data_IF_026209814667
#
_entry.id   IF_026209814667
#
_cell.length_a   1.000
_cell.length_b   1.000
_cell.length_c   1.000
_cell.angle_alpha   90.00
_cell.angle_beta   90.00
_cell.angle_gamma   90.00
#
_symmetry.space_group_name_H-M   'P 1'
#
loop_
_entity.id
_entity.type
_entity.pdbx_description
1 polymer ?
#
# COMPACT_ATOMS: atom_id res chain seq x y z
N UNK A 1 -24.06 -41.86 9.57
CA UNK A 1 -23.21 -40.84 9.34
C UNK A 1 -23.65 -39.58 8.96
N UNK A 2 -24.45 -39.44 9.88
CA UNK A 2 -24.73 -37.68 9.81
C UNK A 2 -23.84 -36.55 9.60
N UNK A 3 -23.19 -36.44 8.39
CA UNK A 3 -22.80 -35.58 8.01
C UNK A 3 -23.24 -33.85 8.12
N UNK A 4 -24.91 -33.94 8.15
CA UNK A 4 -25.13 -32.51 8.60
C UNK A 4 -24.95 -32.24 10.13
N UNK A 5 -24.62 -33.25 11.04
CA UNK A 5 -25.34 -32.49 12.53
C UNK A 5 -23.41 -32.87 12.75
N UNK A 6 -22.32 -33.27 12.00
CA UNK A 6 -21.31 -33.23 12.41
C UNK A 6 -21.04 -31.49 12.17
N UNK A 7 -21.33 -30.80 10.85
CA UNK A 7 -21.58 -29.55 10.36
C UNK A 7 -22.27 -28.74 11.10
N UNK A 8 -23.33 -28.95 12.17
CA UNK A 8 -23.88 -28.12 12.58
C UNK A 8 -23.46 -27.85 13.84
N UNK A 9 -22.77 -29.03 14.84
CA UNK A 9 -21.90 -29.19 15.87
C UNK A 9 -20.58 -28.21 15.52
N UNK A 10 -20.09 -28.50 14.34
CA UNK A 10 -18.70 -27.42 13.89
C UNK A 10 -19.60 -25.87 14.09
N UNK A 11 -20.49 -25.73 13.27
CA UNK A 11 -20.88 -24.50 13.11
C UNK A 11 -21.42 -23.52 14.35
N UNK A 12 -21.76 -24.31 15.28
CA UNK A 12 -22.54 -24.23 16.53
C UNK A 12 -21.11 -23.82 17.55
N UNK A 13 -20.25 -24.56 17.79
CA UNK A 13 -18.67 -24.26 18.10
C UNK A 13 -17.84 -23.40 17.73
N UNK A 14 -18.48 -22.55 16.78
CA UNK A 14 -17.53 -21.29 16.25
C UNK A 14 -17.90 -20.50 17.30
N UNK A 15 -17.87 -20.31 18.28
CA UNK A 15 -17.75 -18.93 19.02
C UNK A 15 -16.71 -18.20 18.89
N UNK A 16 -16.04 -18.37 17.95
CA UNK A 16 -14.64 -17.23 17.38
C UNK A 16 -15.57 -16.52 15.81
N UNK A 17 -16.55 -15.38 16.43
CA UNK A 17 -17.28 -14.57 15.67
C UNK A 17 -15.95 -14.17 14.78
N UNK A 18 -15.79 -14.32 13.76
CA UNK A 18 -14.70 -13.85 12.74
C UNK A 18 -15.40 -12.43 12.30
N UNK A 19 -14.45 -11.42 13.52
CA UNK A 19 -14.23 -10.29 13.04
C UNK A 19 -14.03 -10.03 11.56
N UNK A 20 -15.10 -9.04 10.62
CA UNK A 20 -15.21 -8.81 9.21
C UNK A 20 -13.46 -8.36 9.27
N UNK A 21 -12.74 -9.27 8.45
CA UNK A 21 -11.07 -9.17 8.15
C UNK A 21 -10.74 -7.79 7.39
N UNK A 22 -11.59 -7.20 7.22
CA UNK A 22 -11.66 -5.88 6.44
C UNK A 22 -11.50 -4.31 7.27
N UNK A 23 -12.27 -4.62 8.12
CA UNK A 23 -12.34 -3.99 9.75
C UNK A 23 -11.61 -3.97 10.69
N UNK A 24 -10.94 -5.25 10.66
CA UNK A 24 -9.58 -5.64 11.54
C UNK A 24 -8.48 -4.88 10.60
N UNK A 25 -8.32 -4.96 9.63
CA UNK A 25 -6.98 -4.71 8.56
C UNK A 25 -7.14 -2.73 8.63
N UNK A 26 -8.87 -2.20 8.40
CA UNK A 26 -9.11 -0.93 8.44
C UNK A 26 -8.46 -0.53 9.99
N UNK A 27 -8.65 -0.56 11.11
CA UNK A 27 -8.69 -0.34 11.92
C UNK A 27 -6.76 -0.43 12.81
N UNK A 28 -6.02 -1.61 11.96
CA UNK A 28 -5.28 -1.63 12.23
C UNK A 28 -3.84 -0.85 11.03
N UNK A 29 -4.56 -0.48 9.73
CA UNK A 29 -3.60 0.72 8.95
C UNK A 29 -4.03 2.39 10.35
N UNK A 30 -5.61 2.20 10.10
CA UNK A 30 -5.62 3.76 10.87
C UNK A 30 -5.39 4.22 12.30
N UNK A 31 -4.52 2.91 12.72
CA UNK A 31 -3.64 3.31 14.10
C UNK A 31 -2.22 2.93 13.22
N UNK A 32 -1.67 2.41 12.53
CA UNK A 32 -0.01 2.39 11.82
C UNK A 32 0.27 3.96 11.44
N UNK A 33 -0.64 4.55 10.87
CA UNK A 33 -0.86 5.42 9.66
C UNK A 33 -0.49 6.55 10.47
N UNK A 34 -0.87 7.14 11.50
CA UNK A 34 0.13 8.09 12.05
C UNK A 34 1.39 8.06 12.90
N UNK A 35 1.42 6.86 13.10
CA UNK A 35 2.95 6.32 13.80
C UNK A 35 4.33 6.85 12.28
N UNK A 36 3.53 5.77 11.39
CA UNK A 36 4.32 6.45 10.01
C UNK A 36 4.50 7.90 9.71
N UNK A 37 3.07 8.58 9.98
CA UNK A 37 3.25 10.32 9.95
C UNK A 37 4.45 10.90 10.94
N UNK A 38 4.62 10.35 12.55
CA UNK A 38 5.35 10.90 12.99
C UNK A 38 6.83 10.82 12.86
N UNK A 39 6.94 9.62 12.40
CA UNK A 39 8.36 9.23 12.02
C UNK A 39 8.40 10.33 10.78
N UNK A 40 7.70 10.39 9.91
CA UNK A 40 8.00 11.46 8.73
C UNK A 40 8.50 12.43 9.33
N UNK A 41 7.31 13.28 10.04
CA UNK A 41 7.47 14.65 10.56
C UNK A 41 9.33 14.50 11.51
N UNK A 42 9.73 13.75 11.84
CA UNK A 42 10.78 13.16 13.03
C UNK A 42 12.24 13.26 12.12
N UNK A 43 11.95 12.53 11.13
CA UNK A 43 13.21 12.10 10.08
C UNK A 43 13.16 13.24 8.84
N UNK A 44 12.29 13.77 7.95
CA UNK A 44 12.33 14.43 6.91
C UNK A 44 11.98 16.04 7.04
N UNK A 45 10.98 16.03 7.67
CA UNK A 45 10.48 17.06 8.30
C UNK A 45 9.53 17.63 7.19
N UNK A 46 8.55 18.87 7.43
CA UNK A 46 7.84 19.30 5.87
C UNK A 46 8.50 20.70 5.02
N UNK A 47 8.91 19.88 4.01
CA UNK A 47 9.53 20.79 3.27
C UNK A 47 8.71 22.38 2.87
N UNK A 48 9.62 23.67 3.23
CA UNK A 48 9.06 24.54 3.64
C UNK A 48 8.12 25.21 2.03
N UNK A 49 9.04 24.46 0.54
CA UNK A 49 8.20 24.68 -0.51
C UNK A 49 6.83 23.74 -0.92
N UNK A 50 6.48 22.68 -0.18
CA UNK A 50 5.07 22.10 -0.58
C UNK A 50 4.21 22.64 -0.80
N UNK A 51 3.76 23.83 -1.05
CA UNK A 51 2.65 24.66 -1.78
C UNK A 51 2.65 25.22 -3.46
N UNK A 52 4.50 25.01 -3.59
CA UNK A 52 5.06 25.55 -4.70
C UNK A 52 4.99 24.40 -5.28
N UNK A 53 5.63 23.36 -4.36
CA UNK A 53 5.97 22.17 -4.89
C UNK A 53 4.70 21.47 -5.80
N UNK A 54 3.56 21.17 -5.16
CA UNK A 54 2.46 20.72 -5.29
C UNK A 54 2.01 21.28 -7.01
N UNK A 55 2.10 22.44 -7.17
CA UNK A 55 2.42 22.65 -8.63
C UNK A 55 2.79 22.26 -9.71
N UNK A 56 4.25 21.38 -9.47
CA UNK A 56 4.59 20.20 -10.09
C UNK A 56 3.86 18.91 -10.86
N UNK A 57 3.52 18.67 -12.08
CA UNK A 57 3.01 17.32 -12.33
C UNK A 57 3.38 16.32 -11.57
N UNK A 58 4.96 16.49 -11.73
CA UNK A 58 6.00 15.17 -11.40
C UNK A 58 5.64 15.32 -9.63
N UNK A 59 5.50 15.81 -8.95
CA UNK A 59 5.42 15.57 -7.61
C UNK A 59 4.23 14.90 -7.16
N UNK A 60 3.09 15.33 -7.72
CA UNK A 60 1.96 15.08 -7.55
C UNK A 60 1.46 13.51 -8.10
N UNK A 61 2.45 12.86 -9.14
CA UNK A 61 2.41 11.50 -9.80
C UNK A 61 3.09 10.80 -9.05
N UNK A 62 4.08 11.27 -7.77
CA UNK A 62 4.68 10.30 -6.43
C UNK A 62 3.16 9.74 -5.69
N UNK A 63 2.47 11.20 -5.50
CA UNK A 63 1.24 10.50 -4.99
C UNK A 63 0.70 9.25 -5.35
N UNK A 64 0.10 9.82 -6.83
CA UNK A 64 -0.91 8.99 -7.12
C UNK A 64 -0.37 7.53 -7.62
N UNK A 65 0.50 7.29 -7.47
CA UNK A 65 1.53 6.05 -7.85
C UNK A 65 1.27 5.25 -6.60
N UNK A 66 1.42 5.81 -5.52
CA UNK A 66 1.57 5.37 -4.43
C UNK A 66 0.37 5.40 -3.93
N UNK A 67 -0.26 5.71 -4.08
CA UNK A 67 -1.90 5.31 -3.53
C UNK A 67 -2.89 4.86 -4.36
N UNK A 68 -2.32 4.51 -5.63
CA UNK A 68 -3.08 3.28 -6.49
C UNK A 68 -1.96 2.04 -6.38
N UNK A 69 -0.61 2.42 -5.96
CA UNK A 69 -0.21 1.05 -5.29
C UNK A 69 -0.91 0.67 -4.01
N UNK A 70 -1.01 0.94 -3.33
CA UNK A 70 -1.92 0.82 -1.84
C UNK A 70 -3.24 0.62 -1.52
N UNK A 71 -4.15 1.44 -2.72
CA UNK A 71 -5.25 0.67 -3.13
C UNK A 71 -5.19 -0.51 -3.73
N UNK A 72 -4.74 -0.87 -4.77
CA UNK A 72 -4.48 -2.18 -4.93
C UNK A 72 -3.78 -3.42 -4.22
N UNK A 73 -2.87 -2.70 -3.29
CA UNK A 73 -2.33 -4.01 -2.41
C UNK A 73 -3.61 -4.29 -1.78
N UNK A 74 -4.19 -3.45 -0.52
CA UNK A 74 -5.32 -3.74 0.43
C UNK A 74 -6.26 -4.32 -0.47
N UNK A 75 -6.95 -4.17 -1.44
CA UNK A 75 -7.54 -4.60 -2.26
C UNK A 75 -7.79 -6.20 -2.61
N UNK A 76 -6.37 -6.11 -3.07
CA UNK A 76 -5.68 -7.90 -3.28
C UNK A 76 -5.99 -8.78 -2.02
N UNK A 77 -5.34 -7.69 -1.04
CA UNK A 77 -4.91 -8.58 0.69
C UNK A 77 -6.44 -9.17 1.01
N UNK A 78 -7.47 -8.31 1.42
CA UNK A 78 -8.46 -8.47 1.24
C UNK A 78 -9.68 -9.51 0.58
N UNK A 79 -8.61 -9.84 -0.79
CA UNK A 79 -9.67 -10.58 -1.62
C UNK A 79 -8.83 -12.23 -1.41
N UNK A 80 -7.38 -12.10 -1.27
CA UNK A 80 -6.69 -13.15 -0.49
C UNK A 80 -6.95 -13.88 0.65
N UNK A 81 -8.21 -12.71 1.82
CA UNK A 81 -8.31 -13.23 2.91
C UNK A 81 -9.92 -14.00 2.80
N UNK A 82 -10.13 -14.60 1.22
CA UNK A 82 -11.19 -15.22 1.30
C UNK A 82 -10.93 -16.28 1.22
N UNK A 83 -11.44 -17.74 1.26
CA UNK A 83 -10.84 -19.13 0.60
C UNK A 83 -11.37 -19.30 -0.87
N UNK A 84 -12.10 -18.78 -1.11
CA UNK A 84 -12.85 -19.18 -2.48
C UNK A 84 -12.22 -18.28 -3.91
N UNK A 85 -11.43 -17.09 -3.15
CA UNK A 85 -10.36 -16.30 -4.26
C UNK A 85 -9.67 -16.65 -5.39
N UNK A 86 -10.06 -16.71 -6.35
CA UNK A 86 -8.53 -16.96 -7.50
C UNK A 86 -8.15 -15.40 -7.75
N UNK A 87 -6.74 -16.17 -7.60
CA UNK A 87 -5.61 -14.46 -7.45
C UNK A 87 -5.64 -14.43 -9.49
N UNK A 88 -6.21 -15.32 -10.33
CA UNK A 88 -5.68 -14.82 -11.57
C UNK A 88 -6.97 -13.49 -12.17
N UNK A 89 -7.88 -13.12 -11.60
CA UNK A 89 -8.53 -11.80 -12.03
C UNK A 89 -8.10 -11.36 -11.25
N UNK A 90 -7.68 -10.81 -9.98
CA UNK A 90 -7.55 -10.28 -9.28
C UNK A 90 -5.97 -9.54 -9.56
N UNK A 91 -5.38 -10.54 -9.64
CA UNK A 91 -3.77 -10.18 -10.28
C UNK A 91 -3.66 -8.86 -11.05
N UNK A 92 -4.65 -9.06 -12.12
CA UNK A 92 -4.92 -7.72 -13.17
C UNK A 92 -4.66 -6.54 -12.62
N UNK A 93 -5.26 -5.79 -11.28
CA UNK A 93 -5.34 -4.79 -10.36
C UNK A 93 -4.05 -4.07 -9.98
N UNK A 94 -3.05 -5.47 -9.98
CA UNK A 94 -1.32 -4.64 -9.78
C UNK A 94 -0.81 -4.35 -10.80
N UNK A 95 -1.71 -4.52 -12.14
CA UNK A 95 -0.87 -4.07 -13.26
C UNK A 95 -1.52 -2.42 -13.41
N UNK A 96 -2.12 -1.97 -12.63
CA UNK A 96 -2.59 -0.42 -12.87
C UNK A 96 -1.80 0.02 -12.14
N UNK A 97 -0.88 0.11 -11.08
CA UNK A 97 0.20 1.16 -10.99
C UNK A 97 1.16 0.89 -11.77
N UNK A 98 1.79 -0.19 -11.81
CA UNK A 98 2.41 -0.30 -13.13
C UNK A 98 2.78 0.06 -13.85
N UNK A 99 1.32 0.25 -14.87
CA UNK A 99 1.19 1.10 -16.13
C UNK A 99 0.92 2.63 -16.09
N UNK A 100 0.80 3.21 -14.49
CA UNK A 100 0.71 4.46 -13.98
C UNK A 100 2.30 4.65 -14.38
N UNK A 101 3.33 4.05 -13.55
CA UNK A 101 4.93 4.09 -13.49
C UNK A 101 5.38 4.29 -14.97
N UNK A 102 4.92 3.40 -15.48
CA UNK A 102 5.06 3.63 -17.23
C UNK A 102 4.81 4.59 -17.83
N UNK A 103 3.21 5.17 -17.77
CA UNK A 103 3.10 6.52 -18.40
C UNK A 103 3.86 7.16 -17.95
N UNK A 104 4.08 7.30 -16.64
CA UNK A 104 4.83 8.42 -16.20
C UNK A 104 6.38 8.83 -16.56
N UNK A 105 7.13 7.86 -16.91
CA UNK A 105 8.45 7.72 -17.12
C UNK A 105 8.40 7.79 -18.55
N UNK A 106 7.38 7.13 -19.39
CA UNK A 106 7.45 8.06 -20.47
C UNK A 106 6.80 9.42 -21.29
N UNK A 107 6.16 9.86 -20.17
CA UNK A 107 5.73 11.09 -20.19
C UNK A 107 6.85 12.09 -20.16
N UNK A 108 7.88 11.87 -19.21
CA UNK A 108 9.02 12.44 -18.70
C UNK A 108 10.48 11.99 -19.28
N UNK A 109 10.25 10.89 -20.77
CA UNK A 109 11.03 10.95 -21.20
C UNK A 109 10.86 12.18 -22.99
N UNK A 110 9.90 12.12 -23.14
CA UNK A 110 9.22 13.02 -24.29
C UNK A 110 9.34 14.75 -23.84
N UNK A 111 9.61 14.93 -22.51
CA UNK A 111 10.28 16.28 -22.48
C UNK A 111 11.61 16.71 -22.90
N UNK A 112 11.88 17.44 -23.43
CA UNK A 112 13.08 18.39 -23.15
C UNK A 112 14.28 18.64 -22.17
N UNK A 113 14.84 18.18 -21.43
CA UNK A 113 15.62 17.81 -20.25
C UNK A 113 17.43 18.27 -20.68
N UNK A 114 17.64 19.02 -19.33
CA UNK A 114 18.97 19.32 -19.62
C UNK A 114 19.92 18.62 -18.88
N UNK A 115 19.43 17.57 -17.87
CA UNK A 115 20.15 16.81 -16.55
C UNK A 115 20.29 15.41 -17.27
N UNK A 116 21.06 14.99 -17.22
CA UNK A 116 21.63 13.50 -17.75
C UNK A 116 20.39 12.79 -17.11
N UNK A 117 20.25 11.52 -17.78
CA UNK A 117 19.01 10.50 -17.58
C UNK A 117 18.93 9.82 -16.05
N UNK A 118 20.29 9.57 -15.89
CA UNK A 118 20.36 8.71 -14.71
C UNK A 118 20.55 9.41 -13.62
N UNK A 119 21.01 10.71 -13.53
CA UNK A 119 20.53 11.74 -12.34
C UNK A 119 19.05 12.04 -11.90
N UNK A 120 18.47 11.84 -12.91
CA UNK A 120 16.42 11.90 -12.78
C UNK A 120 16.14 11.12 -12.06
N UNK A 121 16.80 9.44 -12.86
CA UNK A 121 16.20 8.18 -12.74
C UNK A 121 16.57 8.21 -11.00
N UNK A 122 17.56 7.98 -10.69
CA UNK A 122 18.03 7.89 -9.11
C UNK A 122 17.65 8.49 -8.62
N UNK A 123 17.53 10.38 -8.40
CA UNK A 123 17.31 11.40 -7.60
C UNK A 123 19.07 11.70 -7.33
N UNK A 124 18.48 12.94 -6.14
CA UNK A 124 19.93 13.37 -5.44
C UNK A 124 20.03 12.68 -4.16
N UNK A 125 18.32 12.47 -3.41
CA UNK A 125 18.52 12.03 -2.36
C UNK A 125 18.15 10.54 -2.18
N UNK A 126 18.63 9.49 -3.46
CA UNK A 126 18.01 8.44 -3.40
C UNK A 126 18.33 7.34 -1.87
N UNK A 127 19.76 7.52 -1.45
CA UNK A 127 20.23 6.62 -0.14
C UNK A 127 18.87 7.18 1.39
N UNK A 128 19.05 8.36 1.15
CA UNK A 128 17.89 9.02 2.43
C UNK A 128 16.43 8.30 1.83
N UNK A 129 16.00 8.12 0.33
CA UNK A 129 15.28 7.23 0.46
C UNK A 129 14.86 5.75 0.57
N UNK A 130 16.28 5.43 0.48
CA UNK A 130 16.02 3.80 0.59
C UNK A 130 16.04 3.70 1.86
N UNK A 131 16.54 4.18 3.25
CA UNK A 131 15.92 4.19 4.55
C UNK A 131 15.28 4.40 5.09
N UNK A 132 14.04 5.30 4.79
CA UNK A 132 13.14 6.02 4.70
C UNK A 132 12.00 5.53 4.40
N UNK A 133 11.72 4.93 3.24
CA UNK A 133 10.85 4.26 2.97
C UNK A 133 10.68 3.04 3.59
N UNK A 134 11.34 1.96 3.89
CA UNK A 134 11.48 0.64 4.59
C UNK A 134 11.16 1.35 6.19
N UNK A 135 11.60 2.49 6.90
CA UNK A 135 11.43 2.54 7.85
C UNK A 135 10.17 2.87 8.32
N UNK A 136 9.77 4.14 7.47
CA UNK A 136 8.23 4.32 7.28
C UNK A 136 6.64 3.25 7.41
N UNK A 137 7.33 1.96 6.04
CA UNK A 137 6.69 0.85 6.01
C UNK A 137 6.32 0.53 6.94
N UNK A 138 7.76 -0.24 7.99
CA UNK A 138 7.32 -0.58 8.70
C UNK A 138 6.27 -1.04 9.78
N UNK A 139 5.93 -0.06 10.38
CA UNK A 139 4.64 0.43 11.05
C UNK A 139 3.28 -0.64 10.64
N UNK A 140 3.15 0.26 9.49
CA UNK A 140 2.23 -0.41 8.68
C UNK A 140 2.06 -1.87 7.80
N UNK A 141 3.37 -2.41 7.78
CA UNK A 141 3.51 -3.46 7.69
C UNK A 141 2.69 -4.24 9.01
N UNK A 142 3.78 -4.33 10.27
CA UNK A 142 3.48 -4.69 11.21
C UNK A 142 1.70 -4.69 11.63
N UNK A 143 1.31 -3.45 11.40
CA UNK A 143 -0.36 -3.35 11.57
C UNK A 143 -1.05 -4.18 10.63
N UNK A 144 -0.66 -4.49 9.45
CA UNK A 144 -1.29 -5.24 8.31
C UNK A 144 -1.21 -6.74 9.13
N UNK A 145 -0.03 -7.20 9.09
CA UNK A 145 0.49 -8.57 9.90
C UNK A 145 -0.72 -8.68 10.63
N UNK A 146 -0.70 -7.96 11.89
CA UNK A 146 -0.92 -8.39 13.02
C UNK A 146 -2.79 -8.14 12.82
N UNK A 147 -3.50 -7.35 11.87
CA UNK A 147 -5.09 -7.05 11.65
C UNK A 147 -5.35 -8.48 11.03
N UNK A 148 -4.62 -8.82 9.71
CA UNK A 148 -4.66 -10.53 9.25
C UNK A 148 -4.68 -11.32 10.07
N UNK A 149 -3.98 -11.17 10.96
CA UNK A 149 -3.80 -12.59 11.95
C UNK A 149 -4.71 -12.76 12.70
N UNK A 150 -6.06 -11.77 13.35
CA UNK A 150 -6.72 -12.03 14.33
C UNK A 150 -8.37 -12.23 13.53
N UNK A 151 -8.00 -12.78 12.02
CA UNK A 151 -9.82 -12.32 11.18
C UNK A 151 -9.44 -14.29 10.52
#
# INVERSE_FOLDING_TARGET
>A
MDTDQLIRTLAADNAYRARPIGLALMLALLAAAPVSLLIFFAELGVRPDVMTAMHNPFFDLKFAVTLALAASAIAVSLHLSRPEASLRSFGWWLLIPAGILVAAISGEMMMPQRTPMMTRLIGKNSMACMTAIPAMSLPLLVGALYGLRQG
#
